data_IF_901421506693
#
_entry.id   IF_901421506693
#
_cell.length_a   1.000
_cell.length_b   1.000
_cell.length_c   1.000
_cell.angle_alpha   90.00
_cell.angle_beta   90.00
_cell.angle_gamma   90.00
#
_symmetry.space_group_name_H-M   'P 1'
#
loop_
_entity.id
_entity.type
_entity.pdbx_description
1 polymer ?
#
# COMPACT_ATOMS: atom_id res chain seq x y z
N UNK A 1 17.86 -15.96 8.84
CA UNK A 1 16.92 -17.18 8.72
C UNK A 1 18.05 -18.12 7.14
N UNK A 2 17.79 -19.24 7.46
CA UNK A 2 19.10 -20.66 7.02
C UNK A 2 18.74 -21.30 5.80
N UNK A 3 17.39 -21.36 5.49
CA UNK A 3 16.95 -22.27 4.75
C UNK A 3 16.13 -21.29 3.88
N UNK A 4 15.53 -21.72 2.28
CA UNK A 4 15.21 -20.67 1.41
C UNK A 4 13.41 -20.38 1.66
N UNK A 5 12.62 -21.52 2.08
CA UNK A 5 11.69 -21.91 2.88
C UNK A 5 11.59 -21.92 3.92
N UNK A 6 10.24 -21.42 4.19
CA UNK A 6 10.12 -20.91 5.82
C UNK A 6 8.65 -20.50 6.24
N UNK A 7 8.00 -20.55 7.36
CA UNK A 7 6.76 -19.92 7.64
C UNK A 7 7.12 -18.54 7.91
N UNK A 8 6.13 -17.61 7.34
CA UNK A 8 6.94 -15.80 7.64
C UNK A 8 5.53 -15.74 8.94
N UNK A 9 5.56 -15.34 9.96
CA UNK A 9 4.59 -15.23 11.01
C UNK A 9 4.22 -13.14 10.97
N UNK A 10 3.43 -13.13 10.98
CA UNK A 10 3.21 -11.50 11.31
C UNK A 10 2.87 -11.17 12.54
N UNK A 11 2.84 -9.67 13.10
CA UNK A 11 2.26 -9.28 14.32
C UNK A 11 1.09 -9.96 14.76
N UNK A 12 0.36 -10.10 14.30
CA UNK A 12 -1.00 -10.32 14.14
C UNK A 12 -1.41 -12.30 14.38
N UNK A 13 -0.02 -13.01 14.22
CA UNK A 13 -0.56 -14.37 14.36
C UNK A 13 -0.62 -14.70 13.17
N UNK A 14 -0.99 -13.72 11.86
CA UNK A 14 -1.27 -15.03 10.44
C UNK A 14 0.14 -15.09 10.09
N UNK A 15 -0.01 -16.34 9.37
CA UNK A 15 1.22 -17.20 8.84
C UNK A 15 1.08 -17.25 7.32
N UNK A 16 2.20 -17.22 6.70
CA UNK A 16 2.32 -17.24 5.27
C UNK A 16 3.66 -18.66 4.72
N UNK A 17 3.77 -19.31 3.90
CA UNK A 17 4.86 -19.82 3.37
C UNK A 17 5.14 -19.17 2.19
N UNK A 18 6.43 -18.66 2.64
CA UNK A 18 7.02 -18.01 2.25
C UNK A 18 8.98 -18.32 1.58
N UNK A 19 9.19 -17.85 0.71
CA UNK A 19 10.61 -18.31 -0.25
C UNK A 19 11.22 -17.23 -0.42
N UNK A 20 12.52 -17.32 0.11
CA UNK A 20 13.30 -16.43 0.62
C UNK A 20 14.47 -16.62 -1.05
N UNK A 21 14.76 -15.81 -2.22
CA UNK A 21 15.48 -16.02 -3.01
C UNK A 21 17.05 -15.06 -2.99
N UNK A 22 17.85 -16.56 -2.30
CA UNK A 22 19.70 -16.21 -1.91
C UNK A 22 20.12 -15.66 -3.26
N UNK A 23 20.04 -15.83 -4.36
CA UNK A 23 20.13 -15.82 -6.26
C UNK A 23 19.67 -14.60 -6.36
N UNK A 24 19.15 -13.92 -5.72
CA UNK A 24 17.98 -12.67 -6.19
C UNK A 24 17.01 -13.41 -7.29
N UNK A 25 15.76 -12.91 -8.32
CA UNK A 25 15.18 -12.81 -8.63
C UNK A 25 15.79 -13.20 -10.61
N UNK A 26 16.85 -13.36 -10.59
CA UNK A 26 18.05 -13.95 -11.56
C UNK A 26 18.53 -15.06 -11.56
N UNK A 27 18.64 -16.03 -11.06
CA UNK A 27 18.96 -16.96 -10.70
C UNK A 27 19.03 -17.83 -11.91
N UNK A 28 18.19 -18.44 -12.41
CA UNK A 28 17.95 -18.80 -13.60
C UNK A 28 17.99 -18.02 -15.03
N UNK A 29 18.69 -16.74 -14.59
CA UNK A 29 18.39 -16.10 -16.20
C UNK A 29 19.50 -16.39 -16.84
N UNK A 30 21.28 -16.89 -16.52
CA UNK A 30 22.42 -17.02 -17.49
C UNK A 30 22.31 -18.65 -17.77
N UNK A 31 21.92 -18.93 -18.74
CA UNK A 31 21.59 -20.49 -19.12
C UNK A 31 23.06 -21.13 -19.19
N UNK A 32 24.15 -20.39 -19.35
CA UNK A 32 25.35 -20.95 -18.72
C UNK A 32 25.73 -21.36 -17.78
N UNK A 33 24.95 -21.03 -16.69
CA UNK A 33 25.46 -20.96 -15.23
C UNK A 33 24.50 -21.54 -14.77
N UNK A 34 23.55 -22.36 -14.89
CA UNK A 34 22.59 -23.24 -14.35
C UNK A 34 22.85 -24.30 -13.41
N UNK A 35 24.09 -24.64 -13.60
CA UNK A 35 24.49 -25.81 -12.62
C UNK A 35 24.85 -25.27 -11.67
N UNK A 36 25.99 -24.05 -11.86
CA UNK A 36 26.65 -23.19 -10.52
C UNK A 36 25.09 -23.01 -10.24
N UNK A 37 24.07 -22.18 -10.47
CA UNK A 37 23.04 -21.63 -9.76
C UNK A 37 22.54 -22.41 -9.03
N UNK A 38 22.21 -23.65 -9.58
CA UNK A 38 21.36 -25.31 -8.85
C UNK A 38 22.09 -25.49 -7.65
N UNK A 39 23.58 -25.93 -8.02
CA UNK A 39 24.18 -26.00 -6.58
C UNK A 39 24.86 -24.76 -5.93
N UNK A 40 24.50 -23.42 -5.87
CA UNK A 40 24.46 -22.42 -4.86
C UNK A 40 23.04 -22.10 -3.86
N UNK A 41 22.37 -22.80 -4.55
CA UNK A 41 20.42 -22.83 -4.75
C UNK A 41 20.78 -24.15 -3.28
N UNK A 42 20.85 -25.09 -3.78
CA UNK A 42 20.55 -26.30 -3.04
C UNK A 42 21.19 -26.09 -1.43
N UNK A 43 22.50 -25.37 -1.06
CA UNK A 43 22.71 -25.12 0.34
C UNK A 43 22.18 -24.40 1.13
N UNK A 44 20.76 -23.91 0.54
CA UNK A 44 20.04 -23.38 1.04
C UNK A 44 18.40 -23.84 1.20
N UNK A 45 18.32 -25.06 0.49
CA UNK A 45 17.21 -25.43 0.11
C UNK A 45 16.73 -26.13 1.22
N UNK A 46 15.48 -25.84 1.56
CA UNK A 46 14.59 -26.80 2.77
C UNK A 46 13.96 -28.00 1.95
N UNK A 47 13.56 -28.16 0.93
CA UNK A 47 13.14 -29.29 0.01
C UNK A 47 14.02 -29.79 -0.86
N UNK A 48 13.57 -30.95 -1.66
CA UNK A 48 14.34 -30.91 -2.86
C UNK A 48 13.12 -30.16 -4.66
N UNK A 49 12.82 -29.18 -3.34
CA UNK A 49 12.10 -28.14 -4.79
C UNK A 49 13.35 -27.07 -4.84
N UNK A 50 13.82 -26.34 -5.68
CA UNK A 50 14.60 -25.46 -6.06
C UNK A 50 14.20 -24.76 -7.09
N UNK A 51 14.03 -23.19 -6.52
CA UNK A 51 13.55 -22.22 -7.13
C UNK A 51 14.26 -21.38 -8.39
N UNK A 52 14.11 -21.58 -9.12
CA UNK A 52 15.22 -20.63 -10.35
C UNK A 52 14.70 -19.69 -11.42
N UNK A 53 14.14 -18.02 -10.90
CA UNK A 53 13.61 -17.31 -11.58
C UNK A 53 14.54 -17.23 -12.99
N UNK A 54 13.76 -17.24 -13.79
CA UNK A 54 14.26 -16.84 -15.60
C UNK A 54 14.14 -15.56 -16.07
N UNK A 55 14.39 -14.80 -15.28
CA UNK A 55 14.25 -13.42 -15.93
C UNK A 55 14.68 -12.44 -15.49
N UNK A 56 14.62 -11.47 -15.47
CA UNK A 56 14.96 -9.66 -14.75
C UNK A 56 14.04 -8.58 -15.02
N UNK A 57 14.05 -7.32 -14.58
CA UNK A 57 13.07 -6.24 -14.64
C UNK A 57 13.67 -5.76 -16.10
N UNK A 58 12.50 -5.73 -17.11
CA UNK A 58 12.93 -4.79 -18.38
C UNK A 58 12.91 -6.02 -19.83
N UNK A 59 13.24 -7.77 -19.16
CA UNK A 59 13.44 -8.36 -20.00
C UNK A 59 12.39 -9.20 -20.68
N UNK A 60 12.14 -9.20 -22.06
CA UNK A 60 11.61 -10.10 -22.81
C UNK A 60 11.71 -11.72 -22.33
N UNK A 61 10.83 -12.55 -22.36
CA UNK A 61 11.20 -13.58 -21.99
C UNK A 61 11.93 -14.45 -23.15
N UNK A 62 12.44 -15.41 -22.46
CA UNK A 62 14.14 -16.02 -23.52
C UNK A 62 13.15 -17.21 -24.37
N UNK A 63 13.45 -17.38 -25.70
CA UNK A 63 13.05 -18.60 -26.00
C UNK A 63 13.47 -19.87 -26.24
N UNK A 64 15.14 -19.68 -25.71
CA UNK A 64 15.99 -20.40 -25.56
C UNK A 64 15.20 -21.58 -24.26
N UNK A 65 14.98 -21.35 -23.36
CA UNK A 65 14.49 -21.67 -22.06
C UNK A 65 14.23 -23.41 -21.98
N UNK A 66 12.92 -23.09 -23.24
CA UNK A 66 12.40 -24.40 -23.34
C UNK A 66 13.24 -25.50 -24.33
N UNK A 67 14.61 -24.90 -24.65
CA UNK A 67 15.64 -25.74 -24.75
C UNK A 67 16.46 -26.19 -24.02
N UNK A 68 16.87 -25.46 -23.26
CA UNK A 68 17.92 -25.09 -21.82
C UNK A 68 16.99 -26.37 -21.42
N UNK A 69 16.00 -26.41 -20.81
CA UNK A 69 15.12 -27.34 -20.15
C UNK A 69 15.36 -29.05 -20.53
N UNK A 70 15.30 -28.94 -21.66
CA UNK A 70 15.70 -30.48 -22.53
C UNK A 70 17.00 -30.91 -22.12
N UNK A 71 17.87 -29.56 -22.15
CA UNK A 71 19.37 -29.86 -22.51
C UNK A 71 19.49 -30.73 -21.14
N UNK A 72 19.06 -29.78 -19.88
CA UNK A 72 19.20 -30.06 -19.02
C UNK A 72 18.76 -31.59 -18.44
N UNK A 73 17.54 -31.57 -18.46
CA UNK A 73 17.29 -33.12 -18.11
C UNK A 73 17.64 -34.19 -19.22
N UNK A 74 18.18 -33.73 -20.53
CA UNK A 74 18.84 -35.48 -20.61
C UNK A 74 20.51 -35.57 -20.30
N UNK A 75 20.54 -34.29 -19.75
CA UNK A 75 22.23 -34.32 -19.27
C UNK A 75 22.45 -34.59 -17.95
N UNK A 76 21.20 -34.32 -16.72
CA UNK A 76 21.33 -34.11 -15.24
C UNK A 76 20.43 -35.43 -15.35
N UNK A 77 20.24 -37.23 -15.26
CA UNK A 77 19.68 -38.12 -14.71
C UNK A 77 19.39 -37.90 -13.21
N UNK A 78 18.20 -37.98 -12.79
CA UNK A 78 18.09 -37.69 -11.54
C UNK A 78 17.66 -36.07 -10.71
N UNK A 79 17.92 -35.72 -11.59
CA UNK A 79 17.30 -34.06 -11.64
C UNK A 79 16.38 -33.50 -12.47
N UNK A 80 15.22 -33.43 -12.44
CA UNK A 80 14.48 -32.62 -13.03
C UNK A 80 14.23 -31.09 -13.28
N UNK A 81 14.17 -30.40 -14.49
CA UNK A 81 14.06 -29.25 -14.58
C UNK A 81 12.58 -29.25 -14.97
N UNK A 82 11.88 -28.05 -14.55
CA UNK A 82 10.59 -28.11 -15.10
C UNK A 82 10.22 -26.43 -15.79
N UNK A 83 9.57 -25.63 -16.18
CA UNK A 83 9.02 -23.97 -16.30
C UNK A 83 7.33 -24.80 -15.54
N UNK A 84 7.90 -23.62 -14.44
CA UNK A 84 6.65 -23.99 -13.69
C UNK A 84 5.99 -22.07 -13.41
N UNK A 85 4.74 -21.96 -12.55
CA UNK A 85 4.48 -20.79 -12.38
C UNK A 85 4.63 -21.03 -10.92
N UNK A 86 4.56 -19.31 -9.91
CA UNK A 86 4.74 -19.68 -8.64
C UNK A 86 4.06 -20.58 -7.79
N UNK A 87 2.97 -20.32 -8.12
CA UNK A 87 1.49 -21.09 -7.54
C UNK A 87 2.26 -22.70 -7.85
N UNK A 88 2.24 -23.25 -8.90
CA UNK A 88 3.02 -24.43 -8.72
C UNK A 88 4.03 -25.34 -7.98
N UNK A 89 5.58 -23.95 -7.78
CA UNK A 89 5.96 -23.94 -6.86
C UNK A 89 5.63 -24.22 -5.47
N UNK A 90 4.88 -22.98 -4.87
CA UNK A 90 3.97 -23.01 -3.64
C UNK A 90 3.59 -24.72 -3.73
N UNK A 91 2.17 -24.80 -4.27
CA UNK A 91 2.01 -26.27 -4.57
C UNK A 91 2.91 -27.73 -3.88
N UNK A 92 3.83 -28.05 -4.80
CA UNK A 92 4.53 -28.67 -4.37
C UNK A 92 5.95 -28.57 -3.05
N UNK A 93 5.99 -27.75 -2.53
CA UNK A 93 6.08 -27.15 -1.10
C UNK A 93 5.20 -27.63 -0.50
N UNK A 94 4.50 -27.18 -0.29
CA UNK A 94 3.05 -27.81 0.58
C UNK A 94 2.96 -29.27 0.70
N UNK A 95 3.05 -29.70 -0.46
CA UNK A 95 2.72 -31.30 -0.71
C UNK A 95 4.02 -32.11 0.13
N UNK A 96 4.92 -31.63 0.48
CA UNK A 96 6.14 -32.11 0.82
C UNK A 96 5.81 -32.57 2.27
N UNK A 97 4.64 -31.66 2.97
CA UNK A 97 3.92 -31.80 4.74
C UNK A 97 5.65 -31.70 5.05
N UNK A 98 6.75 -31.08 4.81
CA UNK A 98 7.78 -30.49 5.99
C UNK A 98 7.25 -29.69 6.80
N UNK A 99 7.86 -29.88 8.41
CA UNK A 99 7.84 -28.36 8.89
C UNK A 99 8.69 -27.58 9.01
N UNK A 100 8.41 -26.90 8.10
CA UNK A 100 9.19 -25.42 7.54
C UNK A 100 9.82 -24.48 9.45
N UNK A 101 10.80 -24.07 9.33
CA UNK A 101 11.23 -23.22 10.11
C UNK A 101 10.31 -21.85 9.99
N UNK A 102 10.11 -21.16 11.51
CA UNK A 102 9.11 -20.22 11.22
C UNK A 102 9.66 -18.58 11.71
N UNK A 103 9.73 -17.62 10.98
CA UNK A 103 10.27 -16.66 11.22
C UNK A 103 9.56 -15.30 11.59
N UNK A 104 9.88 -14.50 12.35
CA UNK A 104 8.59 -13.55 13.16
C UNK A 104 9.24 -12.34 12.81
N UNK A 105 8.37 -11.48 12.88
CA UNK A 105 8.81 -10.17 12.40
C UNK A 105 8.90 -9.60 10.80
N UNK A 106 9.43 -8.60 11.42
CA UNK A 106 10.38 -7.36 9.74
C UNK A 106 11.25 -8.61 9.02
N UNK A 107 11.14 -8.38 7.79
CA UNK A 107 12.71 -8.98 7.38
C UNK A 107 13.51 -7.89 6.52
N UNK A 108 13.89 -7.13 7.90
CA UNK A 108 14.65 -6.35 7.83
C UNK A 108 15.92 -6.80 8.22
N UNK A 109 17.14 -7.36 7.66
CA UNK A 109 18.12 -7.82 7.61
C UNK A 109 19.07 -7.85 6.98
N UNK A 110 20.26 -6.72 6.76
CA UNK A 110 21.39 -6.56 5.86
C UNK A 110 22.31 -7.91 5.79
N UNK A 111 22.46 -9.40 6.57
CA UNK A 111 23.03 -10.36 6.37
C UNK A 111 22.52 -11.09 5.04
N UNK A 112 20.94 -11.12 4.93
CA UNK A 112 20.58 -11.47 3.96
C UNK A 112 20.30 -10.76 2.57
N UNK A 113 20.02 -9.12 2.66
CA UNK A 113 20.18 -9.10 1.49
C UNK A 113 20.41 -7.49 1.97
N UNK A 114 20.60 -6.75 0.77
CA UNK A 114 21.06 -5.48 0.59
C UNK A 114 19.72 -4.74 0.71
N UNK A 115 19.94 -3.44 2.19
CA UNK A 115 18.95 -2.90 2.31
C UNK A 115 19.67 -1.28 2.15
N UNK A 116 18.57 -0.48 1.66
CA UNK A 116 18.30 0.92 1.34
C UNK A 116 17.07 1.83 2.10
N UNK A 117 17.53 1.94 3.63
CA UNK A 117 17.07 3.00 4.15
C UNK A 117 17.34 4.28 3.81
N UNK A 118 18.19 4.46 3.17
CA UNK A 118 18.71 6.25 2.31
C UNK A 118 17.40 6.63 1.64
N UNK A 119 16.94 5.89 1.11
CA UNK A 119 15.87 6.09 -0.07
C UNK A 119 14.60 7.10 0.57
N UNK A 120 14.52 6.78 1.67
CA UNK A 120 13.45 7.62 2.69
C UNK A 120 13.60 9.03 2.93
N UNK A 121 14.92 9.55 2.44
CA UNK A 121 15.20 10.83 2.38
C UNK A 121 15.66 11.42 0.98
N UNK A 122 15.35 10.56 -0.38
CA UNK A 122 15.39 10.82 -1.32
C UNK A 122 14.33 11.39 -1.83
N UNK A 123 14.39 12.92 -2.26
CA UNK A 123 13.35 13.52 -2.74
C UNK A 123 11.92 13.92 -2.27
N UNK A 124 12.42 14.00 -0.50
CA UNK A 124 11.24 14.11 0.58
C UNK A 124 10.18 14.51 0.00
N UNK A 125 9.79 15.19 -0.72
CA UNK A 125 8.91 16.37 -1.38
C UNK A 125 7.65 15.26 -1.86
N UNK A 126 8.35 13.85 -1.98
CA UNK A 126 7.69 12.82 -2.92
C UNK A 126 6.86 12.28 -2.07
N UNK A 127 7.13 11.58 -0.70
CA UNK A 127 7.04 11.29 0.49
C UNK A 127 6.16 11.79 0.86
N UNK A 128 6.08 13.24 0.91
CA UNK A 128 5.35 14.43 1.27
C UNK A 128 4.10 14.32 0.80
N UNK A 129 3.78 14.74 -0.35
CA UNK A 129 2.63 14.98 -1.68
C UNK A 129 1.75 13.61 -1.00
N UNK A 130 2.77 11.89 -1.79
CA UNK A 130 2.24 10.87 -1.34
C UNK A 130 1.09 10.78 -0.21
N UNK A 131 1.36 11.29 0.71
CA UNK A 131 1.04 11.33 2.09
C UNK A 131 -0.36 12.13 2.03
N UNK A 132 0.12 13.31 1.62
CA UNK A 132 -1.09 14.11 1.88
C UNK A 132 -2.01 13.72 0.63
N UNK A 133 -1.76 13.42 -0.30
CA UNK A 133 -2.78 12.41 -1.80
C UNK A 133 -3.54 11.87 -1.03
N UNK A 134 -2.77 10.65 -0.61
CA UNK A 134 -3.40 9.74 0.01
C UNK A 134 -4.23 9.83 1.38
N UNK A 135 -4.36 10.46 1.90
CA UNK A 135 -5.04 11.33 3.16
C UNK A 135 -6.21 11.86 2.87
N UNK A 136 -5.96 12.59 1.47
CA UNK A 136 -7.11 13.39 1.21
C UNK A 136 -8.12 12.47 0.43
N UNK A 137 -7.90 11.30 -0.04
CA UNK A 137 -7.97 10.47 -1.34
C UNK A 137 -9.14 9.56 0.03
N UNK A 138 -8.57 8.95 1.15
CA UNK A 138 -9.16 8.90 2.56
C UNK A 138 -10.23 9.31 3.12
N UNK A 139 -10.14 10.82 2.91
CA UNK A 139 -11.20 11.61 3.33
C UNK A 139 -12.36 12.12 2.40
N UNK A 140 -12.03 11.76 0.99
CA UNK A 140 -13.20 12.07 0.13
C UNK A 140 -13.98 10.80 -0.15
N UNK A 141 -13.40 9.46 -0.20
CA UNK A 141 -14.08 8.16 0.14
C UNK A 141 -14.75 7.89 1.55
N UNK A 142 -14.66 8.69 2.75
CA UNK A 142 -15.19 8.58 3.55
C UNK A 142 -16.35 9.45 3.66
N UNK A 143 -16.38 10.42 3.28
CA UNK A 143 -17.21 11.79 3.06
C UNK A 143 -18.39 11.51 1.91
N UNK A 144 -17.90 11.06 1.06
CA UNK A 144 -18.82 10.34 -0.38
C UNK A 144 -19.49 9.37 0.20
N UNK A 145 -19.05 8.05 0.85
CA UNK A 145 -19.43 7.14 1.19
C UNK A 145 -20.41 7.75 2.57
N UNK A 146 -20.27 9.09 3.55
CA UNK A 146 -21.50 9.23 4.01
C UNK A 146 -22.51 9.89 3.13
N UNK A 147 -22.26 10.48 2.52
CA UNK A 147 -23.08 11.69 1.59
C UNK A 147 -23.93 10.40 0.58
N UNK A 148 -23.52 9.21 0.33
CA UNK A 148 -24.08 8.06 -0.37
C UNK A 148 -25.24 7.24 0.44
N UNK A 149 -24.58 6.78 2.28
CA UNK A 149 -25.42 7.05 2.84
C UNK A 149 -26.92 8.11 3.10
N UNK A 150 -26.80 8.98 2.82
CA UNK A 150 -28.08 10.11 2.84
C UNK A 150 -28.65 10.48 1.56
N UNK A 151 -28.21 9.25 0.74
CA UNK A 151 -29.01 9.52 -0.55
C UNK A 151 -27.99 10.18 -2.17
N UNK A 152 -27.15 10.82 -1.48
CA UNK A 152 -26.41 11.10 -3.21
C UNK A 152 -25.64 9.64 -3.81
N UNK A 153 -25.18 10.01 -4.98
CA UNK A 153 -24.61 9.37 -5.90
C UNK A 153 -23.03 9.43 -5.27
N UNK A 154 -22.47 8.10 -5.67
CA UNK A 154 -20.90 7.80 -5.11
C UNK A 154 -20.52 8.02 -6.23
N UNK A 155 -18.76 8.58 -6.21
CA UNK A 155 -18.28 9.14 -7.15
C UNK A 155 -17.20 7.70 -7.44
N UNK A 156 -18.07 6.47 -7.89
CA UNK A 156 -17.20 5.26 -8.12
C UNK A 156 -15.88 5.15 -9.00
N UNK A 157 -16.45 6.14 -9.78
CA UNK A 157 -15.14 6.03 -11.12
C UNK A 157 -13.92 6.86 -10.65
N UNK A 158 -14.15 8.27 -10.15
CA UNK A 158 -13.11 9.58 -9.65
C UNK A 158 -12.66 8.71 -8.70
N UNK A 159 -12.79 7.82 -8.12
CA UNK A 159 -12.39 7.61 -6.60
C UNK A 159 -11.63 6.11 -7.17
N UNK A 160 -12.03 5.32 -8.10
CA UNK A 160 -11.24 3.91 -8.68
C UNK A 160 -9.96 5.03 -9.58
N UNK A 161 -10.34 6.01 -9.83
CA UNK A 161 -9.06 6.85 -10.80
C UNK A 161 -7.81 7.14 -10.21
N UNK A 162 -8.58 7.68 -9.23
CA UNK A 162 -7.73 8.27 -7.40
C UNK A 162 -6.50 7.60 -6.88
N UNK A 163 -7.00 5.60 -6.74
CA UNK A 163 -6.91 5.44 -5.95
C UNK A 163 -5.69 4.29 -7.16
N UNK A 164 -5.96 4.55 -8.18
CA UNK A 164 -4.85 4.32 -9.67
C UNK A 164 -3.93 4.67 -9.26
N UNK A 165 -3.81 6.01 -9.41
CA UNK A 165 -2.92 7.18 -9.81
C UNK A 165 -1.78 7.14 -8.18
N UNK A 166 -2.73 6.85 -7.08
CA UNK A 166 -2.03 6.78 -5.60
C UNK A 166 -1.28 5.10 -5.73
N UNK A 167 -1.61 4.31 -6.14
CA UNK A 167 -0.62 3.18 -6.19
C UNK A 167 0.48 3.22 -7.07
N UNK A 168 0.19 3.98 -8.62
CA UNK A 168 1.02 4.37 -8.65
C UNK A 168 2.24 5.05 -8.73
N UNK A 169 1.89 5.97 -8.00
CA UNK A 169 3.37 6.66 -7.19
C UNK A 169 3.83 5.93 -6.32
N UNK A 170 3.01 5.10 -5.63
CA UNK A 170 3.84 3.61 -4.42
C UNK A 170 4.77 2.73 -4.80
N UNK A 171 4.95 3.01 -6.55
CA UNK A 171 5.53 1.78 -7.11
C UNK A 171 6.93 2.05 -6.32
N UNK A 172 7.61 1.31 -5.96
CA UNK A 172 9.13 1.25 -5.37
C UNK A 172 10.37 2.59 -5.38
N UNK A 173 9.96 2.22 -6.97
CA UNK A 173 11.40 3.39 -7.97
C UNK A 173 10.90 4.74 -7.58
N UNK A 174 9.39 4.90 -7.49
CA UNK A 174 8.69 6.30 -7.78
C UNK A 174 9.11 6.81 -6.19
N UNK A 175 8.56 6.00 -5.55
CA UNK A 175 8.36 6.58 -3.89
C UNK A 175 9.84 6.69 -3.46
N UNK A 176 10.07 5.87 -3.48
CA UNK A 176 11.73 6.26 -3.39
C UNK A 176 12.89 6.68 -4.08
N UNK A 177 12.66 7.73 -5.17
CA UNK A 177 12.84 8.75 -5.83
C UNK A 177 14.21 8.25 -6.35
N UNK A 178 14.02 7.18 -6.93
CA UNK A 178 15.33 6.59 -7.25
C UNK A 178 15.43 6.52 -9.12
N UNK A 179 14.01 7.07 -9.71
CA UNK A 179 14.32 7.08 -11.11
C UNK A 179 14.83 8.40 -11.33
N UNK A 180 15.37 8.54 -13.04
CA UNK A 180 15.49 10.01 -13.54
C UNK A 180 14.34 11.14 -13.45
N UNK A 181 14.95 12.34 -13.66
CA UNK A 181 14.09 13.22 -13.68
C UNK A 181 12.63 13.58 -14.07
N UNK A 182 12.53 13.15 -14.98
CA UNK A 182 11.51 13.49 -16.16
C UNK A 182 10.24 12.31 -15.69
N UNK A 183 10.69 10.93 -14.88
CA UNK A 183 9.34 10.40 -14.18
C UNK A 183 8.94 11.75 -13.22
N UNK A 184 9.20 12.36 -12.52
CA UNK A 184 8.98 13.18 -11.86
C UNK A 184 8.05 14.60 -11.35
N UNK A 185 8.62 14.69 -13.30
CA UNK A 185 7.70 15.81 -13.46
C UNK A 185 6.07 15.19 -13.64
N UNK A 186 6.21 14.36 -14.28
CA UNK A 186 4.68 13.41 -14.51
C UNK A 186 4.17 12.99 -12.77
N UNK A 187 4.75 12.83 -11.98
CA UNK A 187 4.72 12.53 -10.58
C UNK A 187 4.19 13.67 -10.07
N UNK A 188 4.65 14.74 -10.15
CA UNK A 188 4.29 16.21 -9.87
C UNK A 188 2.70 16.82 -10.45
N UNK A 189 2.72 16.84 -11.26
CA UNK A 189 1.31 16.25 -12.35
C UNK A 189 -0.09 15.76 -11.49
N UNK A 190 0.47 14.57 -11.80
CA UNK A 190 -0.40 13.40 -11.05
C UNK A 190 -0.86 13.93 -9.48
N UNK A 191 0.22 14.21 -8.89
CA UNK A 191 -0.20 14.55 -7.18
C UNK A 191 -1.02 16.30 -7.36
N UNK A 192 -0.72 17.19 -8.37
CA UNK A 192 -1.70 17.98 -8.65
C UNK A 192 -3.00 18.21 -8.93
N UNK A 193 -3.36 17.39 -9.62
CA UNK A 193 -4.34 16.29 -10.48
C UNK A 193 -5.35 16.07 -9.20
N UNK A 194 -4.58 14.86 -8.62
CA UNK A 194 -5.40 13.80 -7.60
C UNK A 194 -5.67 15.01 -6.23
N UNK A 195 -5.29 16.17 -6.24
CA UNK A 195 -5.82 17.35 -4.82
C UNK A 195 -6.57 18.17 -5.37
N UNK A 196 -6.53 18.29 -6.59
CA UNK A 196 -7.45 19.19 -7.20
C UNK A 196 -8.97 18.27 -7.19
N UNK A 197 -9.20 17.09 -7.83
CA UNK A 197 -10.06 15.88 -7.77
C UNK A 197 -10.42 15.76 -7.14
N UNK A 198 -9.79 15.30 -6.20
CA UNK A 198 -10.04 14.72 -4.44
C UNK A 198 -10.56 16.24 -3.74
N UNK A 199 -10.12 17.18 -3.44
CA UNK A 199 -10.34 18.02 -2.77
C UNK A 199 -12.37 18.56 -3.23
N UNK A 200 -12.31 18.36 -5.05
CA UNK A 200 -13.52 19.04 -5.00
C UNK A 200 -14.70 17.92 -5.01
N UNK A 201 -13.98 16.58 -5.08
CA UNK A 201 -15.15 15.08 -4.55
C UNK A 201 -15.62 14.89 -3.00
N UNK A 202 -14.56 16.14 -2.28
CA UNK A 202 -14.57 16.22 -0.68
C UNK A 202 -15.84 17.20 -0.39
N UNK A 203 -15.41 18.19 -1.01
CA UNK A 203 -16.30 19.47 -1.27
C UNK A 203 -17.86 19.22 -1.36
N UNK A 204 -17.58 18.09 -2.66
CA UNK A 204 -19.54 18.13 -3.14
C UNK A 204 -20.32 17.26 -2.27
N UNK A 205 -19.67 16.36 -1.24
CA UNK A 205 -20.18 15.02 -0.07
C UNK A 205 -20.40 16.40 0.78
N UNK A 206 -19.04 16.88 1.77
CA UNK A 206 -19.42 18.26 2.77
C UNK A 206 -20.67 18.74 2.42
N UNK A 207 -21.14 19.56 0.80
CA UNK A 207 -21.88 20.36 0.68
C UNK A 207 -23.25 19.40 0.82
N UNK A 208 -23.21 18.27 0.30
CA UNK A 208 -24.51 17.37 0.30
C UNK A 208 -25.04 17.15 1.91
N UNK A 209 -23.93 16.48 2.42
CA UNK A 209 -24.16 15.97 3.95
C UNK A 209 -24.86 17.40 4.81
N UNK A 210 -24.22 18.44 4.80
CA UNK A 210 -24.51 19.69 5.47
C UNK A 210 -26.22 20.27 5.07
N UNK A 211 -26.31 20.24 3.50
CA UNK A 211 -27.81 20.34 3.39
C UNK A 211 -28.95 19.64 3.50
N UNK A 212 -28.57 18.40 4.44
CA UNK A 212 -29.27 17.46 4.82
C UNK A 212 -29.40 17.67 6.69
N UNK A 213 -28.71 18.54 7.06
CA UNK A 213 -28.69 18.70 8.77
C UNK A 213 -29.48 20.15 9.05
N UNK A 214 -30.52 19.92 9.82
CA UNK A 214 -31.51 20.57 10.09
C UNK A 214 -30.34 21.68 11.38
N UNK A 215 -30.52 22.70 11.04
CA UNK A 215 -29.61 23.66 11.69
C UNK A 215 -30.26 24.66 12.49
N UNK A 216 -31.86 24.64 11.95
CA UNK A 216 -32.31 25.80 12.61
C UNK A 216 -31.92 27.40 11.90
N UNK A 217 -30.92 27.18 11.51
CA UNK A 217 -29.98 28.58 11.11
C UNK A 217 -28.93 28.29 9.56
N UNK A 218 -28.35 29.58 9.35
CA UNK A 218 -26.98 29.26 8.42
C UNK A 218 -25.91 28.22 9.22
N UNK A 219 -25.64 27.53 8.27
CA UNK A 219 -24.29 26.89 8.97
C UNK A 219 -22.81 27.32 7.72
N UNK A 220 -21.88 27.55 7.90
CA UNK A 220 -20.73 27.46 7.70
C UNK A 220 -19.86 26.23 7.73
N UNK A 221 -19.60 25.26 6.73
CA UNK A 221 -18.95 23.82 6.87
C UNK A 221 -17.12 24.32 6.26
N UNK A 222 -16.62 24.37 7.47
CA UNK A 222 -15.06 25.26 6.96
C UNK A 222 -13.90 23.77 7.00
N UNK A 223 -13.19 23.37 6.02
CA UNK A 223 -11.93 22.91 5.93
C UNK A 223 -10.75 23.37 6.37
N UNK A 224 -10.25 22.72 7.58
CA UNK A 224 -8.71 23.53 7.77
C UNK A 224 -7.85 22.27 7.84
N UNK A 225 -7.01 22.72 5.96
CA UNK A 225 -5.81 21.94 6.42
C UNK A 225 -4.68 22.28 7.38
N UNK A 226 -4.94 20.64 8.41
CA UNK A 226 -3.91 20.90 9.59
C UNK A 226 -2.11 20.37 8.75
N UNK A 227 -1.17 21.49 8.67
CA UNK A 227 0.01 20.52 8.14
C UNK A 227 0.75 19.39 8.87
N UNK A 228 0.09 19.17 10.32
CA UNK A 228 0.93 18.08 10.87
C UNK A 228 0.02 17.03 11.30
N UNK A 229 -1.52 17.05 10.56
CA UNK A 229 -1.99 15.80 10.54
C UNK A 229 -2.39 15.35 9.58
N UNK A 230 -2.18 14.58 8.52
CA UNK A 230 -2.51 14.41 6.84
C UNK A 230 -4.03 14.18 6.87
N UNK A 231 -4.97 14.62 7.48
CA UNK A 231 -6.22 14.35 7.92
C UNK A 231 -6.77 16.38 7.52
N UNK A 232 -7.82 16.67 6.82
CA UNK A 232 -9.11 17.34 7.29
C UNK A 232 -8.95 17.60 8.25
N UNK A 233 -9.40 18.20 9.26
CA UNK A 233 -10.06 18.79 10.52
C UNK A 233 -11.53 19.84 9.76
N UNK A 234 -12.45 19.36 10.54
CA UNK A 234 -14.16 20.06 10.11
C UNK A 234 -14.81 20.38 11.24
N UNK A 235 -15.06 21.40 11.33
CA UNK A 235 -15.14 22.78 12.13
C UNK A 235 -16.89 22.97 11.87
N UNK A 236 -17.89 22.70 12.53
CA UNK A 236 -19.75 23.20 12.29
C UNK A 236 -19.50 24.39 14.14
N UNK A 237 -20.22 25.51 13.25
CA UNK A 237 -20.18 26.61 14.30
C UNK A 237 -21.83 25.76 15.04
N UNK A 238 -21.66 25.59 16.35
CA UNK A 238 -23.21 24.91 16.60
C UNK A 238 -23.54 26.15 17.42
N UNK A 239 -24.99 25.98 17.22
CA UNK A 239 -26.01 26.65 17.76
C UNK A 239 -26.89 26.02 18.79
N UNK A 240 -27.08 26.89 19.84
CA UNK A 240 -27.69 25.78 21.03
C UNK A 240 -29.39 25.06 20.83
N UNK A 241 -29.57 24.69 19.45
CA UNK A 241 -30.85 24.18 19.32
C UNK A 241 -30.77 22.99 18.01
N UNK A 242 -30.15 22.24 17.37
CA UNK A 242 -29.38 21.26 16.89
C UNK A 242 -30.13 20.25 17.36
N UNK A 243 -30.99 19.67 16.69
CA UNK A 243 -31.89 18.37 16.71
C UNK A 243 -31.36 17.81 15.51
N UNK A 244 -30.51 16.83 15.60
CA UNK A 244 -30.25 15.62 14.71
C UNK A 244 -31.33 14.47 14.68
N UNK A 245 -32.11 14.46 13.80
CA UNK A 245 -33.42 13.89 14.14
C UNK A 245 -33.39 11.97 13.01
N UNK A 246 -32.60 11.40 13.78
CA UNK A 246 -32.14 10.55 13.60
C UNK A 246 -32.04 9.10 14.81
N UNK A 247 -33.28 8.24 14.32
CA UNK A 247 -33.27 7.08 14.98
C UNK A 247 -31.70 5.97 14.39
N UNK A 248 -31.61 5.03 15.39
CA UNK A 248 -30.37 5.15 16.47
C UNK A 248 -29.65 4.18 15.96
N UNK A 249 -28.60 4.96 14.70
CA UNK A 249 -27.12 4.43 14.28
C UNK A 249 -26.36 5.30 13.43
N UNK A 250 -25.35 5.66 14.22
CA UNK A 250 -24.39 7.02 14.38
C UNK A 250 -24.39 7.82 14.76
N UNK A 251 -23.73 8.31 15.81
CA UNK A 251 -23.86 9.23 16.45
C UNK A 251 -22.49 9.99 15.81
N UNK A 252 -22.63 11.39 15.08
CA UNK A 252 -21.32 12.11 14.59
C UNK A 252 -21.23 13.22 16.01
N UNK A 253 -20.33 13.00 17.07
CA UNK A 253 -20.01 13.91 17.94
C UNK A 253 -19.23 14.97 17.32
N UNK A 254 -20.02 16.24 17.33
CA UNK A 254 -19.32 17.55 16.43
C UNK A 254 -19.36 18.24 17.82
N UNK A 255 -18.03 18.83 18.10
CA UNK A 255 -17.55 19.50 19.55
C UNK A 255 -18.02 20.90 18.91
N UNK A 256 -18.45 21.53 19.97
CA UNK A 256 -19.07 23.28 20.33
C UNK A 256 -17.61 23.87 20.50
N UNK A 257 -16.62 24.41 19.79
CA UNK A 257 -15.66 25.61 20.08
C UNK A 257 -16.02 26.91 20.76
N UNK A 258 -17.48 26.97 20.54
CA UNK A 258 -18.01 28.72 21.10
C UNK A 258 -17.41 29.07 22.21
N UNK A 259 -17.05 28.68 22.71
CA UNK A 259 -16.73 28.97 24.65
C UNK A 259 -15.28 29.56 24.48
N UNK A 260 -14.29 29.12 23.58
CA UNK A 260 -12.61 29.38 23.91
C UNK A 260 -12.53 31.04 23.23
N UNK A 261 -12.91 31.25 22.30
CA UNK A 261 -12.79 32.04 21.18
C UNK A 261 -12.75 33.24 21.78
N UNK A 262 -13.74 33.71 22.85
CA UNK A 262 -13.56 35.08 23.53
C UNK A 262 -13.03 35.08 24.64
N UNK A 263 -12.17 34.24 25.33
CA UNK A 263 -11.29 34.59 26.41
C UNK A 263 -10.06 33.94 26.31
N UNK A 264 -9.36 34.59 25.09
CA UNK A 264 -7.65 34.75 24.53
C UNK A 264 -6.66 33.71 25.66
N UNK A 265 -7.09 32.30 25.65
CA UNK A 265 -6.27 31.09 25.80
C UNK A 265 -6.29 30.58 25.43
N UNK A 266 -5.17 30.07 24.51
CA UNK A 266 -5.25 28.94 23.35
C UNK A 266 -4.88 28.06 24.23
N UNK A 267 -5.72 26.99 24.86
CA UNK A 267 -5.22 25.67 25.61
C UNK A 267 -4.98 24.45 25.03
N UNK A 268 -3.84 24.19 24.67
CA UNK A 268 -3.29 23.06 23.72
C UNK A 268 -3.87 21.76 24.53
N UNK A 269 -4.64 21.13 23.92
CA UNK A 269 -5.53 19.57 23.91
C UNK A 269 -7.02 19.31 24.21
N UNK A 270 -7.17 19.27 23.19
CA UNK A 270 -8.28 18.20 22.43
C UNK A 270 -8.43 17.74 20.89
N UNK A 271 -7.52 16.40 20.67
CA UNK A 271 -8.01 15.69 19.82
C UNK A 271 -8.46 14.77 20.09
N UNK A 272 -9.82 14.80 18.60
CA UNK A 272 -11.31 13.83 18.38
C UNK A 272 -9.98 12.61 17.92
N UNK A 273 -10.67 11.28 18.41
CA UNK A 273 -10.80 10.43 17.91
C UNK A 273 -12.26 10.01 17.45
N UNK A 274 -11.69 9.13 16.37
CA UNK A 274 -12.73 8.31 15.67
C UNK A 274 -12.50 6.83 16.21
N UNK A 275 -13.40 6.33 17.38
CA UNK A 275 -13.08 4.88 17.50
C UNK A 275 -14.29 4.11 16.26
N UNK A 276 -13.66 3.64 15.96
CA UNK A 276 -14.27 2.26 14.87
C UNK A 276 -13.46 0.83 15.32
#
# INVERSE_FOLDING_TARGET
>A
ITQSDFIWKGLDGSTILTHWMPLGYRAGLNLDRLEQSFSDLDKYAATSHILMPCGSGSMPPQAEIPQAVRDWNTTHPGIEMKIVTPKEFFQALEQTKKKFEVVEGELYDNELVDVFPQVCTSRLWIVQSSRECEGLLMAAEEFATIAWLLGADYPTSELHEAWENILFIAFHDIVTGCGVDEIYEEVKEICSSLKAKLTHSLNQSLSYIAGKVDTGGEVFCGLRNNPKLCLPEIYFPLHPRIKLNTEPYVRIFILNLSDELNSGKVSENYNLFMDI
#
